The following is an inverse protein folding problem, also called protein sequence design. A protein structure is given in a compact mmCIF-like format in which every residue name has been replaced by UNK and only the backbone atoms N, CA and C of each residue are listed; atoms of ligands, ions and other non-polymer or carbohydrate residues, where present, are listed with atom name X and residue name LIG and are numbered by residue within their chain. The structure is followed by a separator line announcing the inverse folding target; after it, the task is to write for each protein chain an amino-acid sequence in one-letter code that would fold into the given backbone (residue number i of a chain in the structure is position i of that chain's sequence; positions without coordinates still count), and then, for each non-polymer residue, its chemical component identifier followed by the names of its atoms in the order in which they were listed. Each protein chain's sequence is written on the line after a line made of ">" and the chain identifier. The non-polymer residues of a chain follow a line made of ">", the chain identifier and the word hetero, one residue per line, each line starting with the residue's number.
data_IF_560164939706
#
_entry.id   IF_560164939706
#
_cell.length_a   1.000
_cell.length_b   1.000
_cell.length_c   1.000
_cell.angle_alpha   90.00
_cell.angle_beta   90.00
_cell.angle_gamma   90.00
#
_symmetry.space_group_name_H-M   'P 1'
#
loop_
_entity.id
_entity.type
_entity.pdbx_description
1 polymer ?
#
# COMPACT_ATOMS: atom_id res chain seq x y z
N UNK A 1 -2.05 13.89 10.64
CA UNK A 1 -2.43 13.22 9.62
C UNK A 1 -2.28 11.23 9.80
N UNK A 2 -3.13 10.68 9.75
CA UNK A 2 -3.52 8.95 10.06
C UNK A 2 -2.37 8.29 9.40
N UNK A 3 -1.93 8.32 8.41
CA UNK A 3 -1.13 7.13 7.83
C UNK A 3 0.38 7.31 8.25
N UNK A 4 0.70 8.55 8.80
CA UNK A 4 1.64 8.92 9.75
C UNK A 4 1.76 8.34 11.07
N UNK A 5 0.34 8.13 11.57
CA UNK A 5 0.34 7.25 12.75
C UNK A 5 1.04 5.57 12.90
N UNK A 6 1.49 5.44 13.91
CA UNK A 6 1.44 3.93 13.78
C UNK A 6 0.65 3.36 13.67
N UNK A 7 0.18 1.56 13.20
CA UNK A 7 -0.63 0.60 12.85
C UNK A 7 -1.03 0.54 14.31
N UNK A 8 -2.58 -0.21 14.71
CA UNK A 8 -2.75 -1.02 16.08
C UNK A 8 -1.37 -1.71 16.81
N UNK A 9 -0.80 -2.49 15.66
CA UNK A 9 -0.01 -3.24 16.32
C UNK A 9 1.48 -2.65 16.53
N UNK A 10 1.79 -1.02 16.54
CA UNK A 10 2.86 0.01 16.80
C UNK A 10 4.00 0.11 15.41
N UNK A 11 3.56 -0.66 14.35
CA UNK A 11 4.69 -0.27 13.33
C UNK A 11 3.83 1.04 12.32
N UNK A 12 5.21 1.65 11.95
CA UNK A 12 5.32 2.60 11.37
C UNK A 12 6.11 2.69 10.02
N UNK A 13 5.27 4.07 9.13
CA UNK A 13 6.26 3.91 8.00
C UNK A 13 6.81 5.58 7.43
N UNK A 14 7.51 5.42 6.81
CA UNK A 14 8.46 6.80 6.75
C UNK A 14 8.57 6.81 5.48
N UNK A 15 8.43 8.19 4.81
CA UNK A 15 8.61 8.49 3.49
C UNK A 15 10.13 9.35 3.35
N UNK A 16 11.17 9.01 2.27
CA UNK A 16 12.42 9.80 2.38
C UNK A 16 11.55 11.45 1.94
N UNK A 17 12.70 12.31 1.96
CA UNK A 17 12.32 13.62 1.70
C UNK A 17 11.99 13.55 0.39
N UNK A 18 13.07 12.87 -0.96
CA UNK A 18 12.89 13.04 -2.03
C UNK A 18 12.08 12.20 -3.05
N UNK A 19 11.21 11.46 -1.77
CA UNK A 19 9.93 10.77 -2.25
C UNK A 19 10.31 9.27 -3.09
N UNK A 20 11.92 9.20 -2.85
CA UNK A 20 12.58 8.00 -3.06
C UNK A 20 12.38 6.53 -3.05
N UNK A 21 11.99 6.47 -1.47
CA UNK A 21 11.98 5.40 -0.67
C UNK A 21 10.72 5.23 0.62
N UNK A 22 10.15 4.37 0.92
CA UNK A 22 9.13 4.35 2.01
C UNK A 22 9.85 3.20 3.27
N UNK A 23 10.46 4.13 4.11
CA UNK A 23 11.10 2.59 5.32
C UNK A 23 10.15 2.73 5.79
N UNK A 24 9.97 1.24 6.45
CA UNK A 24 9.25 0.46 7.50
C UNK A 24 9.67 0.29 8.71
N UNK A 25 9.40 0.37 9.83
CA UNK A 25 9.73 0.69 11.38
C UNK A 25 8.84 -0.40 12.36
N UNK A 26 9.54 -1.73 13.03
CA UNK A 26 8.94 -2.15 13.78
C UNK A 26 8.50 -0.92 15.05
N UNK A 27 7.44 -1.94 16.19
CA UNK A 27 7.22 -0.96 17.25
C UNK A 27 8.39 -0.30 18.04
N UNK A 28 9.91 -1.22 17.73
CA UNK A 28 10.75 -0.80 18.63
C UNK A 28 11.53 0.42 17.57
N UNK A 29 11.19 1.04 16.82
CA UNK A 29 12.21 2.08 15.65
C UNK A 29 13.06 1.38 15.24
N UNK A 30 12.97 -0.43 15.05
CA UNK A 30 14.03 -0.56 14.02
C UNK A 30 13.17 -0.88 12.76
N UNK A 31 14.65 -0.50 12.24
CA UNK A 31 13.71 -0.27 10.21
C UNK A 31 14.10 -2.15 10.29
N UNK A 32 12.83 -2.66 9.46
CA UNK A 32 12.72 -3.65 9.24
C UNK A 32 12.36 -4.12 7.72
N UNK A 33 12.23 -2.90 6.50
CA UNK A 33 12.11 -2.92 5.56
C UNK A 33 12.27 -1.67 4.64
N UNK A 34 12.34 -1.64 3.49
CA UNK A 34 12.49 -0.47 2.73
C UNK A 34 12.08 -0.73 1.41
N UNK A 35 10.59 0.27 0.99
CA UNK A 35 9.98 -0.28 -0.12
C UNK A 35 10.65 0.95 -1.16
N UNK A 36 11.38 0.59 -2.12
CA UNK A 36 11.42 1.65 -3.55
C UNK A 36 10.90 1.74 -4.52
N UNK A 37 10.26 2.87 -5.21
CA UNK A 37 9.14 2.59 -6.18
C UNK A 37 9.88 2.19 -7.42
N UNK A 38 9.45 2.07 -8.97
CA UNK A 38 10.02 1.18 -9.95
C UNK A 38 11.48 2.14 -10.13
N UNK A 39 12.75 1.52 -11.01
CA UNK A 39 13.82 2.56 -11.09
C UNK A 39 13.28 3.79 -11.33
N UNK A 40 12.49 3.80 -12.56
CA UNK A 40 12.55 5.43 -13.26
C UNK A 40 11.13 6.19 -12.43
N UNK A 41 10.87 6.22 -11.57
CA UNK A 41 9.43 6.69 -10.94
C UNK A 41 10.05 6.94 -9.38
N UNK A 42 8.97 7.88 -9.27
CA UNK A 42 8.82 7.99 -7.44
C UNK A 42 7.61 7.87 -6.77
N UNK A 43 7.61 8.06 -5.42
CA UNK A 43 6.53 7.89 -4.59
C UNK A 43 5.25 8.59 -5.07
N UNK A 44 4.18 8.32 -5.46
CA UNK A 44 2.73 9.87 -5.09
C UNK A 44 2.18 9.52 -4.46
N UNK A 45 1.04 11.06 -4.50
CA UNK A 45 0.04 10.44 -3.61
C UNK A 45 -1.08 9.80 -3.47
N UNK A 46 -1.74 9.10 -2.51
CA UNK A 46 -2.91 8.79 -2.82
C UNK A 46 -4.20 9.72 -3.43
N UNK A 47 -4.68 9.13 -4.41
CA UNK A 47 -5.58 10.02 -4.70
C UNK A 47 -5.04 10.83 -6.18
N UNK A 48 -6.27 11.32 -7.04
CA UNK A 48 -5.62 11.86 -8.22
C UNK A 48 -5.91 13.61 -7.95
N UNK A 49 -5.02 14.61 -8.96
CA UNK A 49 -4.82 16.01 -8.71
C UNK A 49 -6.63 16.42 -8.92
N UNK A 50 -7.49 17.24 -8.08
CA UNK A 50 -8.01 17.70 -8.42
C UNK A 50 -7.92 19.14 -8.36
N UNK A 51 -6.61 19.87 -7.29
CA UNK A 51 -6.28 20.91 -6.92
C UNK A 51 -4.61 21.19 -7.59
N UNK A 52 -3.89 22.71 -7.38
CA UNK A 52 -2.86 23.06 -7.94
C UNK A 52 -2.27 22.51 -6.67
N UNK A 53 -2.20 20.86 -6.25
CA UNK A 53 -1.16 20.37 -5.37
C UNK A 53 0.19 19.42 -5.45
N UNK A 54 1.12 20.06 -5.16
CA UNK A 54 2.68 19.41 -5.29
C UNK A 54 2.39 18.10 -5.08
N UNK A 55 3.50 17.21 -5.41
CA UNK A 55 3.31 15.30 -5.01
C UNK A 55 3.62 15.23 -3.58
N UNK A 56 4.87 16.34 -3.15
CA UNK A 56 5.01 16.43 -1.71
C UNK A 56 3.68 16.87 -0.50
N UNK A 57 2.86 17.58 -0.94
CA UNK A 57 1.46 18.41 -0.27
C UNK A 57 0.82 17.32 -0.12
N UNK A 58 0.86 16.21 -1.43
CA UNK A 58 -0.20 15.25 -1.45
C UNK A 58 -0.19 14.02 -0.71
N UNK A 59 0.97 13.18 -1.19
CA UNK A 59 1.69 12.76 0.08
C UNK A 59 1.51 13.28 1.67
N UNK A 60 1.48 14.10 1.90
CA UNK A 60 2.12 14.39 3.24
C UNK A 60 0.16 14.66 3.53
N UNK A 61 -0.95 14.72 2.49
CA UNK A 61 -1.72 14.54 3.17
C UNK A 61 -2.60 13.06 3.06
N UNK A 62 -2.18 12.90 1.96
CA UNK A 62 -3.51 11.28 1.61
C UNK A 62 -2.18 9.81 1.83
N UNK A 63 -1.11 9.92 2.05
CA UNK A 63 -0.13 9.02 2.11
C UNK A 63 0.88 8.79 1.01
N UNK A 64 1.62 7.85 0.96
CA UNK A 64 2.55 7.44 -0.57
C UNK A 64 1.90 6.07 -1.05
N UNK A 65 1.79 6.51 -1.95
CA UNK A 65 0.74 5.45 -3.14
C UNK A 65 1.91 4.52 -4.47
N UNK A 66 2.32 3.84 -4.71
CA UNK A 66 2.96 2.98 -5.41
C UNK A 66 1.90 3.32 -6.91
N UNK A 67 2.77 3.42 -8.14
CA UNK A 67 2.22 3.07 -9.72
C UNK A 67 1.64 2.14 -9.70
N UNK A 68 0.40 2.32 -10.19
CA UNK A 68 -0.30 1.05 -10.82
C UNK A 68 0.28 -0.10 -11.44
N UNK A 69 0.68 -1.50 -11.96
CA UNK A 69 1.21 -2.02 -12.69
C UNK A 69 2.69 -1.62 -12.71
N UNK A 70 3.59 -0.69 -11.97
CA UNK A 70 4.66 -0.93 -12.17
C UNK A 70 5.14 -1.54 -10.43
N UNK A 71 6.21 -2.50 -10.97
CA UNK A 71 7.05 -3.36 -9.78
C UNK A 71 7.98 -2.15 -8.95
N UNK A 72 7.47 -2.51 -8.24
CA UNK A 72 8.36 -1.87 -6.67
C UNK A 72 9.06 -2.50 -6.23
N UNK A 73 10.46 -2.48 -6.12
CA UNK A 73 11.01 -3.08 -4.78
C UNK A 73 11.48 -3.02 -3.28
N UNK A 74 11.11 -4.08 -2.64
CA UNK A 74 11.09 -4.25 -0.95
C UNK A 74 12.39 -4.74 -1.01
N UNK A 75 12.94 -3.77 -0.02
CA UNK A 75 14.62 -4.52 0.37
C UNK A 75 14.15 -4.67 2.12
N UNK A 76 14.82 -6.36 2.10
CA UNK A 76 14.39 -6.81 3.61
C UNK A 76 15.65 -7.11 4.18
N UNK A 77 15.87 -6.82 5.46
CA UNK A 77 17.11 -7.26 5.81
C UNK A 77 17.26 -8.77 6.07
N UNK A 78 18.26 -9.19 5.73
CA UNK A 78 18.65 -10.47 5.73
C UNK A 78 17.89 -11.41 4.62
N UNK A 79 16.78 -11.02 4.09
CA UNK A 79 16.12 -11.44 3.10
C UNK A 79 16.51 -11.33 1.16
N UNK A 80 16.78 -10.10 1.09
CA UNK A 80 17.03 -9.46 -0.12
C UNK A 80 15.58 -8.71 -0.47
N UNK A 81 16.21 -8.66 -1.79
CA UNK A 81 15.49 -7.74 -2.93
C UNK A 81 14.28 -8.51 -2.99
N UNK A 82 12.97 -8.31 -2.89
CA UNK A 82 11.96 -8.60 -3.29
C UNK A 82 10.72 -7.63 -4.84
N UNK A 83 10.34 -8.67 -4.88
CA UNK A 83 9.02 -7.21 -6.13
C UNK A 83 7.78 -7.37 -5.68
N UNK A 84 7.16 -6.02 -5.34
CA UNK A 84 5.87 -5.34 -5.11
C UNK A 84 5.19 -5.05 -6.40
N UNK A 85 3.72 -5.66 -6.84
CA UNK A 85 3.43 -4.92 -7.78
C UNK A 85 1.88 -4.42 -6.80
N UNK A 86 1.48 -3.76 -7.24
CA UNK A 86 0.02 -3.04 -7.22
C UNK A 86 -0.89 -2.99 -8.67
N UNK A 87 -1.41 -4.16 -8.27
CA UNK A 87 -2.55 -4.74 -9.80
C UNK A 87 -1.72 -4.49 -10.99
N UNK A 88 -2.43 -4.91 -12.56
CA UNK A 88 -2.00 -4.85 -13.31
C UNK A 88 -2.31 -3.25 -14.01
N UNK A 89 -1.26 -2.62 -14.51
CA UNK A 89 -1.75 -2.04 -15.53
C UNK A 89 -3.14 -1.67 -16.15
N UNK A 90 -4.02 -1.00 -16.32
CA UNK A 90 -5.15 -0.56 -17.57
C UNK A 90 -5.86 -2.07 -16.52
N UNK A 91 -5.61 -2.76 -15.21
CA UNK A 91 -7.01 -4.15 -15.14
C UNK A 91 -8.17 -3.06 -14.78
N UNK A 92 -9.54 -3.57 -15.96
CA UNK A 92 -10.63 -3.28 -15.33
C UNK A 92 -11.77 -4.60 -14.51
N UNK A 93 -10.71 -5.93 -14.30
CA UNK A 93 -10.99 -6.71 -13.75
C UNK A 93 -10.90 -7.10 -12.52
N UNK A 94 -11.31 -6.38 -11.42
CA UNK A 94 -11.43 -6.65 -9.58
C UNK A 94 -10.40 -7.94 -9.37
N UNK A 95 -9.73 -9.01 -10.16
CA UNK A 95 -9.40 -9.86 -9.86
C UNK A 95 -7.52 -10.32 -10.47
N UNK A 96 -7.87 -8.82 -11.07
CA UNK A 96 -6.60 -8.47 -11.68
C UNK A 96 -6.17 -7.11 -11.25
N UNK A 97 -6.38 -6.35 -9.99
CA UNK A 97 -6.04 -5.25 -9.33
C UNK A 97 -5.72 -6.02 -7.39
N UNK A 98 -4.71 -7.24 -7.31
CA UNK A 98 -4.22 -7.47 -5.91
C UNK A 98 -3.27 -7.28 -6.25
N UNK A 99 -2.54 -7.06 -5.04
CA UNK A 99 -0.91 -6.51 -4.50
C UNK A 99 -0.25 -8.01 -4.47
N UNK A 100 0.62 -8.38 -5.41
CA UNK A 100 1.25 -10.05 -4.82
C UNK A 100 2.95 -8.99 -4.00
N UNK A 101 3.11 -10.07 -2.81
CA UNK A 101 4.54 -9.50 -2.43
C UNK A 101 5.11 -11.18 -1.99
N UNK A 102 6.53 -11.73 -2.96
CA UNK A 102 6.78 -12.89 -2.30
C UNK A 102 8.09 -12.93 -1.92
N UNK A 103 7.75 -13.54 -0.56
CA UNK A 103 9.59 -13.31 0.01
C UNK A 103 9.61 -14.27 0.86
N UNK A 104 10.85 -14.65 1.37
CA UNK A 104 11.44 -15.73 1.94
C UNK A 104 10.50 -16.86 1.67
N UNK A 105 10.55 -17.58 1.06
CA UNK A 105 9.38 -18.45 0.53
C UNK A 105 7.68 -18.56 0.86
N UNK A 106 7.61 -17.13 1.14
CA UNK A 106 5.94 -16.65 1.42
C UNK A 106 5.27 -16.13 0.41
N UNK A 107 4.01 -16.04 0.01
CA UNK A 107 3.71 -15.90 -1.44
C UNK A 107 2.13 -15.31 -0.24
N UNK A 108 2.29 -13.62 -0.49
CA UNK A 108 1.43 -12.91 0.05
C UNK A 108 0.65 -12.18 -0.74
N UNK A 109 -1.27 -12.13 -0.41
CA UNK A 109 -1.91 -11.14 -1.20
C UNK A 109 -2.72 -10.51 -0.87
N UNK A 110 -2.60 -9.67 -1.48
CA UNK A 110 -3.96 -8.44 -1.49
C UNK A 110 -4.77 -8.33 -2.07
N UNK A 111 -6.06 -8.98 -1.76
CA UNK A 111 -7.19 -9.30 -2.77
C UNK A 111 -8.03 -8.32 -2.30
N UNK A 112 -8.79 -7.16 -3.20
CA UNK A 112 -9.56 -6.08 -3.21
C UNK A 112 -10.90 -7.36 -3.25
N UNK A 113 -11.85 -6.59 -2.00
CA UNK A 113 -13.18 -7.40 -1.85
C UNK A 113 -14.76 -6.35 -2.23
N UNK A 114 -13.99 -5.21 -1.97
CA UNK A 114 -14.68 -4.00 -2.58
C UNK A 114 -13.62 -2.83 -2.62
N UNK A 115 -14.50 -1.63 -2.53
CA UNK A 115 -14.05 -0.49 -3.47
C UNK A 115 -13.46 -0.03 -1.90
N UNK A 116 -13.14 -0.04 -1.01
CA UNK A 116 -13.05 0.19 0.55
C UNK A 116 -12.29 -1.20 1.34
N UNK A 117 -12.35 -2.24 0.76
CA UNK A 117 -11.89 -3.79 2.06
C UNK A 117 -11.55 -4.72 0.64
N UNK A 118 -9.85 -5.48 1.53
CA UNK A 118 -9.34 -6.38 1.19
C UNK A 118 -9.11 -7.34 2.20
N UNK A 119 -8.69 -8.35 1.87
CA UNK A 119 -8.16 -9.28 2.70
C UNK A 119 -5.97 -9.61 2.33
N UNK A 120 -5.82 -9.48 3.41
CA UNK A 120 -4.54 -10.14 3.10
C UNK A 120 -4.60 -11.99 3.36
N UNK A 121 -3.83 -12.43 2.60
CA UNK A 121 -3.40 -13.79 2.27
C UNK A 121 -1.74 -13.95 2.79
N UNK A 122 -1.68 -15.03 3.25
CA UNK A 122 -0.21 -15.85 2.80
C UNK A 122 -0.70 -17.57 2.84
N UNK A 123 0.11 -17.73 1.28
CA UNK A 123 -0.48 -18.60 1.03
C UNK A 123 -1.40 -19.44 0.67
N UNK A 124 -2.49 -18.39 0.43
CA UNK A 124 -3.75 -18.71 0.77
C UNK A 124 -4.82 -18.57 2.18
N UNK A 125 -3.47 -18.93 3.06
CA UNK A 125 -4.26 -18.52 4.74
C UNK A 125 -4.67 -16.94 4.84
N UNK A 126 -5.73 -16.79 5.45
CA UNK A 126 -6.13 -15.52 5.87
C UNK A 126 -5.56 -14.60 6.95
N UNK A 127 -4.43 -13.99 7.02
CA UNK A 127 -4.18 -13.43 7.57
C UNK A 127 -4.22 -12.26 8.08
N UNK A 128 -5.52 -10.94 7.65
CA UNK A 128 -5.99 -10.02 7.81
C UNK A 128 -6.75 -9.78 7.12
N UNK A 129 -7.90 -9.10 7.36
CA UNK A 129 -9.06 -8.08 6.82
C UNK A 129 -8.96 -6.40 7.19
N UNK A 130 -8.96 -5.76 5.69
CA UNK A 130 -8.78 -4.35 5.93
C UNK A 130 -9.95 -3.63 5.44
N UNK A 131 -10.23 -2.43 5.93
CA UNK A 131 -11.55 -1.76 6.07
C UNK A 131 -11.08 -0.29 5.88
N UNK A 132 -11.49 0.20 4.84
CA UNK A 132 -10.98 1.74 4.82
C UNK A 132 -12.42 2.65 5.21
N UNK A 133 -11.71 4.14 6.30
CA UNK A 133 -13.03 4.54 6.05
C UNK A 133 -13.79 5.04 5.77
N UNK A 134 -15.18 5.66 6.08
CA UNK A 134 -16.33 6.20 4.93
C UNK A 134 -15.68 7.49 4.59
N UNK A 135 -15.98 8.24 3.39
CA UNK A 135 -15.33 9.58 2.71
C UNK A 135 -14.75 9.79 1.69
N UNK A 136 -14.94 10.52 0.91
CA UNK A 136 -14.69 10.92 -0.22
C UNK A 136 -12.33 10.74 0.22
N UNK A 137 -11.80 9.72 -0.74
CA UNK A 137 -10.57 10.08 -0.45
C UNK A 137 -10.08 9.97 1.16
N UNK A 138 -10.68 9.15 2.04
CA UNK A 138 -10.39 8.56 3.13
C UNK A 138 -9.06 7.65 3.26
N UNK A 139 -8.25 8.37 3.97
CA UNK A 139 -6.69 7.33 4.09
C UNK A 139 -6.97 6.47 5.28
N UNK A 140 -8.20 6.52 6.20
CA UNK A 140 -7.68 5.58 7.48
C UNK A 140 -8.20 4.11 6.86
N UNK A 141 -7.10 3.43 8.02
CA UNK A 141 -7.79 2.03 7.29
C UNK A 141 -7.42 1.17 8.51
N UNK A 142 -8.54 0.59 9.10
CA UNK A 142 -8.66 -0.33 10.03
C UNK A 142 -8.12 -1.96 9.13
N UNK A 143 -7.60 -2.50 10.47
CA UNK A 143 -7.03 -3.87 10.53
C UNK A 143 -7.56 -4.94 10.75
N UNK A 144 -7.94 -5.72 10.65
CA UNK A 144 -8.63 -6.98 11.99
C UNK A 144 -7.67 -8.42 11.49
N UNK A 145 -6.51 -8.76 12.57
CA UNK A 145 -5.99 -10.00 12.05
C UNK A 145 -7.06 -11.46 12.39
N UNK A 146 -6.25 -12.69 11.48
CA UNK A 146 -7.44 -13.36 11.70
C UNK A 146 -6.60 -14.66 12.31
N UNK A 147 -5.04 -14.42 12.32
CA UNK A 147 -4.11 -15.51 12.75
C UNK A 147 -2.89 -14.65 13.17
N UNK A 148 -1.90 -15.20 14.25
CA UNK A 148 -1.11 -14.69 14.51
C UNK A 148 0.31 -14.30 13.83
N UNK A 149 0.74 -13.14 13.57
CA UNK A 149 1.37 -12.88 13.13
C UNK A 149 3.04 -12.50 13.40
N UNK A 150 4.08 -13.18 12.32
CA UNK A 150 5.60 -12.50 13.15
C UNK A 150 5.73 -11.53 12.50
N UNK A 151 7.19 -10.88 13.13
CA UNK A 151 7.76 -9.88 11.72
C UNK A 151 7.44 -10.00 10.49
N UNK A 152 7.96 -10.42 9.90
CA UNK A 152 7.86 -10.53 8.37
C UNK A 152 6.23 -10.67 7.90
N UNK A 153 5.34 -11.30 8.67
CA UNK A 153 4.23 -10.71 8.36
C UNK A 153 3.96 -9.32 8.48
N UNK A 154 3.83 -9.22 9.73
CA UNK A 154 3.82 -7.47 9.95
C UNK A 154 4.41 -6.32 8.95
N UNK A 155 5.37 -6.73 8.69
CA UNK A 155 6.15 -5.96 7.53
C UNK A 155 5.27 -5.75 6.49
N UNK A 156 4.78 -6.76 5.98
CA UNK A 156 3.63 -6.90 4.55
C UNK A 156 2.72 -6.44 4.70
N UNK A 157 1.94 -6.80 6.10
CA UNK A 157 0.60 -6.45 6.42
C UNK A 157 0.59 -4.48 6.75
N UNK A 158 2.01 -4.09 7.21
CA UNK A 158 1.76 -2.41 7.36
C UNK A 158 2.31 -1.92 6.18
N UNK A 159 2.95 -2.44 5.09
CA UNK A 159 2.96 -2.20 3.29
C UNK A 159 1.29 -1.83 2.79
N UNK A 160 0.49 -2.75 3.08
CA UNK A 160 -0.89 -3.10 3.01
C UNK A 160 -1.69 -2.17 3.17
N UNK A 161 -1.43 -1.72 4.43
CA UNK A 161 -1.88 -1.03 5.26
C UNK A 161 -2.04 0.75 4.74
N UNK A 162 -0.58 0.86 4.86
CA UNK A 162 0.13 1.89 4.33
C UNK A 162 0.24 3.07 3.14
N UNK A 163 0.41 1.94 2.37
CA UNK A 163 1.11 2.31 1.14
C UNK A 163 -0.04 1.53 -0.10
N UNK A 164 -0.50 0.93 -0.10
CA UNK A 164 -1.13 0.00 -0.92
C UNK A 164 -2.69 0.18 -1.18
N UNK A 165 -3.12 0.86 -0.04
CA UNK A 165 -4.76 0.49 0.45
C UNK A 165 -5.82 0.05 0.05
N UNK A 166 -6.55 -0.24 0.80
CA UNK A 166 -7.50 -0.83 -0.16
C UNK A 166 -8.45 -0.77 -0.43
N UNK A 167 -8.63 -0.98 -2.41
CA UNK A 167 -9.55 -0.36 -2.64
C UNK A 167 -9.24 0.07 -4.30
N UNK A 168 -10.22 0.04 -5.16
CA UNK A 168 -10.21 0.35 -6.48
C UNK A 168 -9.71 1.94 -6.73
N UNK A 169 -8.72 1.99 -6.57
CA UNK A 169 -8.22 3.44 -7.04
C UNK A 169 -8.53 4.50 -8.24
N UNK A 170 -8.84 3.22 -9.17
CA UNK A 170 -9.27 4.00 -10.85
C UNK A 170 -10.79 4.27 -10.68
N UNK A 171 -11.55 4.32 -9.51
CA UNK A 171 -13.16 3.99 -9.41
C UNK A 171 -13.01 6.16 -9.61
N UNK A 172 -11.93 6.67 -9.16
CA UNK A 172 -12.34 8.73 -9.32
C UNK A 172 -11.51 8.58 -10.76
N UNK A 173 -10.33 7.75 -11.20
CA UNK A 173 -9.82 7.71 -12.27
C UNK A 173 -11.07 7.99 -13.06
N UNK A 174 -11.75 7.04 -13.34
CA UNK A 174 -13.01 6.63 -14.38
C UNK A 174 -13.37 7.81 -14.36
N UNK A 175 -14.37 8.49 -13.11
CA UNK A 175 -15.11 9.78 -13.17
C UNK A 175 -14.71 10.79 -13.82
N UNK A 176 -13.27 10.64 -13.61
CA UNK A 176 -12.57 11.93 -14.21
C UNK A 176 -12.25 11.90 -15.94
N UNK A 177 -12.32 10.87 -15.94
CA UNK A 177 -11.96 10.65 -17.84
C UNK A 177 -13.09 10.47 -18.24
N UNK A 178 -14.52 10.43 -17.58
CA UNK A 178 -15.86 10.49 -17.69
C UNK A 178 -16.65 12.15 -17.90
N UNK A 179 -15.80 12.78 -17.16
CA UNK A 179 -15.92 14.09 -16.82
C UNK A 179 -15.21 15.31 -17.66
N UNK A 180 -14.49 14.84 -18.82
CA UNK A 180 -13.62 15.40 -19.59
C UNK A 180 -14.33 15.27 -21.37
N UNK A 181 -15.32 15.63 -20.85
CA UNK A 181 -16.04 15.86 -22.59
C UNK A 181 -16.38 17.44 -22.73
#
# INVERSE_FOLDING_TARGET
>A
MKWKSPTDTGWSVQIAADLSSVAIFDPAGVLRGELFPASDSEFTGHFGSWKRESTAERIDRYGPALIKGKPATLQLPGVGAVSVSDGKLGAMRRRNKFCEVAVAGRRYRFEHSSGRKATALRDGTKLARYVRAHGLRSIDVSRKSFSATDQLDECVLTLFQKVILPGREGAFSEIMSALSI
#
